data_IF_616461274911
#
_entry.id   IF_616461274911
#
_cell.length_a   1.000
_cell.length_b   1.000
_cell.length_c   1.000
_cell.angle_alpha   90.00
_cell.angle_beta   90.00
_cell.angle_gamma   90.00
#
_symmetry.space_group_name_H-M   'P 1'
#
loop_
_entity.id
_entity.type
_entity.pdbx_description
1 polymer ?
#
# COMPACT_ATOMS: atom_id res chain seq x y z
N UNK A 1 -44.15 41.15 -7.08
CA UNK A 1 -42.85 41.48 -6.51
C UNK A 1 -42.83 40.82 -4.83
N UNK A 2 -42.63 39.63 -4.89
CA UNK A 2 -41.33 39.41 -4.96
C UNK A 2 -40.41 37.99 -5.18
N UNK A 3 -39.47 37.51 -4.95
CA UNK A 3 -38.05 37.04 -5.83
C UNK A 3 -38.11 35.25 -4.65
N UNK A 4 -37.65 34.54 -5.15
CA UNK A 4 -36.64 33.76 -4.89
C UNK A 4 -36.98 33.22 -3.44
N UNK A 5 -37.01 31.84 -3.60
CA UNK A 5 -36.17 30.46 -3.42
C UNK A 5 -36.44 29.13 -4.05
N UNK A 6 -35.73 28.20 -5.06
CA UNK A 6 -35.83 27.19 -5.30
C UNK A 6 -35.05 26.37 -4.46
N UNK A 7 -35.03 25.45 -4.14
CA UNK A 7 -33.52 24.11 -4.15
C UNK A 7 -34.75 22.88 -3.43
N UNK A 8 -35.13 22.15 -4.12
CA UNK A 8 -34.41 20.80 -4.40
C UNK A 8 -33.86 19.77 -3.16
N UNK A 9 -35.04 19.01 -2.55
CA UNK A 9 -34.55 17.63 -1.59
C UNK A 9 -34.00 16.97 -2.13
N UNK A 10 -32.75 17.07 -2.27
CA UNK A 10 -31.97 15.91 -3.03
C UNK A 10 -30.70 15.86 -2.04
N UNK A 11 -31.01 15.04 -0.89
CA UNK A 11 -30.03 14.02 -0.44
C UNK A 11 -30.59 12.06 -0.10
N UNK A 12 -31.18 11.86 -1.39
CA UNK A 12 -31.38 10.78 -1.56
C UNK A 12 -29.78 9.90 -1.46
N UNK A 13 -30.08 8.85 -0.50
CA UNK A 13 -28.83 7.67 -0.86
C UNK A 13 -27.80 7.87 -0.54
N UNK A 14 -27.01 8.21 0.39
CA UNK A 14 -25.15 7.87 0.53
C UNK A 14 -25.52 6.39 0.75
N UNK A 15 -25.02 5.43 -0.18
CA UNK A 15 -24.95 4.23 -0.34
C UNK A 15 -23.92 4.81 -0.57
N UNK A 16 -22.80 4.40 -0.06
CA UNK A 16 -21.57 4.26 0.29
C UNK A 16 -20.92 3.13 0.16
N UNK A 17 -19.73 2.73 -0.43
CA UNK A 17 -19.06 1.31 -0.47
C UNK A 17 -19.76 -0.08 -0.95
N UNK A 18 -19.57 -0.12 -2.19
CA UNK A 18 -19.60 -1.08 -2.95
C UNK A 18 -18.44 -2.03 -1.78
N UNK A 19 -18.68 -2.79 -1.48
CA UNK A 19 -18.06 -3.65 -0.98
C UNK A 19 -16.96 -4.80 -1.66
N UNK A 20 -16.08 -3.92 -1.82
CA UNK A 20 -14.62 -4.60 -2.45
C UNK A 20 -14.49 -5.73 -1.50
N UNK A 21 -14.68 -6.98 -3.11
CA UNK A 21 -14.01 -8.14 -2.51
C UNK A 21 -13.55 -8.35 -1.28
N UNK A 22 -13.86 -9.12 -0.33
CA UNK A 22 -12.80 -9.55 0.86
C UNK A 22 -12.29 -10.54 0.42
N UNK A 23 -11.12 -10.68 -0.56
CA UNK A 23 -10.42 -11.55 -0.91
C UNK A 23 -10.05 -11.85 0.32
N UNK A 24 -9.93 -13.23 0.55
CA UNK A 24 -10.18 -14.41 1.88
C UNK A 24 -8.79 -14.35 1.89
N UNK A 25 -8.04 -13.92 2.68
CA UNK A 25 -6.85 -13.86 3.16
C UNK A 25 -6.87 -15.10 3.90
N UNK A 26 -5.98 -15.56 3.11
CA UNK A 26 -5.16 -16.68 4.14
C UNK A 26 -4.21 -16.70 5.05
N UNK A 27 -4.15 -17.03 6.25
CA UNK A 27 -3.23 -16.46 7.45
C UNK A 27 -2.03 -17.10 6.42
N UNK A 28 -2.12 -18.46 6.44
CA UNK A 28 -0.80 -18.79 5.49
C UNK A 28 0.17 -18.38 4.13
N UNK A 29 -0.54 -17.46 4.01
CA UNK A 29 0.00 -16.43 3.03
C UNK A 29 1.28 -15.32 3.64
N UNK A 30 0.97 -15.02 4.60
CA UNK A 30 1.51 -13.43 5.62
C UNK A 30 3.28 -13.91 5.71
N UNK A 31 3.61 -15.27 5.36
CA UNK A 31 5.06 -15.46 4.76
C UNK A 31 5.44 -15.03 3.73
N UNK A 32 4.39 -15.57 2.70
CA UNK A 32 5.18 -15.16 1.35
C UNK A 32 4.63 -13.54 1.02
N UNK A 33 4.18 -12.73 1.88
CA UNK A 33 3.96 -11.76 1.72
C UNK A 33 5.23 -10.59 2.56
N UNK A 34 5.47 -11.08 3.42
CA UNK A 34 6.51 -10.84 4.21
C UNK A 34 7.88 -10.49 3.19
N UNK A 35 8.06 -11.76 2.75
CA UNK A 35 9.06 -11.72 1.85
C UNK A 35 9.44 -11.34 0.61
N UNK A 36 8.31 -10.56 -0.18
CA UNK A 36 7.93 -9.88 -1.02
C UNK A 36 8.13 -8.49 -0.34
N UNK A 37 8.19 -8.18 0.77
CA UNK A 37 8.44 -6.70 1.46
C UNK A 37 9.97 -6.65 1.06
N UNK A 38 10.69 -7.74 1.60
CA UNK A 38 12.35 -8.22 1.92
C UNK A 38 12.56 -7.94 0.61
N UNK A 39 11.81 -9.05 -0.52
CA UNK A 39 12.48 -9.15 -1.81
C UNK A 39 12.32 -7.09 -2.68
N UNK A 40 11.44 -6.21 -2.21
CA UNK A 40 11.12 -5.12 -2.74
C UNK A 40 12.09 -4.52 -1.70
N UNK A 41 13.33 -4.46 -0.92
CA UNK A 41 13.99 -3.86 -0.37
C UNK A 41 13.52 -3.53 1.15
N UNK A 42 12.92 -3.61 1.73
CA UNK A 42 12.25 -3.64 3.12
C UNK A 42 13.43 -4.37 3.83
N UNK A 43 14.00 -3.74 5.13
CA UNK A 43 14.51 -4.86 6.14
C UNK A 43 13.80 -5.98 6.57
N UNK A 44 14.90 -7.13 6.95
CA UNK A 44 14.13 -8.30 7.54
C UNK A 44 13.42 -7.94 8.91
N UNK A 45 14.63 -6.87 9.45
CA UNK A 45 13.99 -6.60 10.91
C UNK A 45 12.99 -6.05 11.04
N UNK A 46 13.09 -5.04 10.30
CA UNK A 46 11.57 -4.17 9.68
C UNK A 46 10.66 -4.64 9.50
N UNK A 47 10.34 -5.55 8.71
CA UNK A 47 9.32 -6.40 8.72
C UNK A 47 8.79 -7.14 10.01
N UNK A 48 10.21 -7.85 10.61
CA UNK A 48 9.49 -8.57 11.46
C UNK A 48 8.84 -7.73 13.05
N UNK A 49 9.31 -6.68 12.85
CA UNK A 49 8.76 -5.78 13.88
C UNK A 49 7.48 -4.87 13.46
N UNK A 50 7.16 -4.44 12.56
CA UNK A 50 5.84 -4.73 12.19
C UNK A 50 4.95 -5.73 11.99
N UNK A 51 5.20 -7.02 11.94
CA UNK A 51 4.50 -7.93 12.46
C UNK A 51 4.00 -8.03 13.60
N UNK A 52 5.17 -8.03 14.74
CA UNK A 52 5.40 -8.16 16.15
C UNK A 52 4.27 -6.57 16.72
N UNK A 53 4.27 -5.66 15.68
CA UNK A 53 3.54 -4.62 16.35
C UNK A 53 1.99 -5.09 16.05
N UNK A 54 1.62 -5.31 14.71
CA UNK A 54 0.73 -6.07 14.38
C UNK A 54 -0.05 -7.20 15.36
N UNK A 55 0.86 -7.97 15.55
CA UNK A 55 0.19 -9.13 16.81
C UNK A 55 -0.12 -8.71 18.30
N UNK A 56 0.88 -7.56 18.47
CA UNK A 56 0.47 -6.81 19.95
C UNK A 56 -0.66 -5.84 20.33
N UNK A 57 -0.71 -5.69 18.70
CA UNK A 57 -2.03 -4.76 18.50
C UNK A 57 -3.89 -5.52 17.93
N UNK A 58 -3.21 -6.87 18.27
CA UNK A 58 -4.31 -7.92 18.06
C UNK A 58 -4.87 -8.03 17.07
N UNK A 59 -4.17 -7.63 15.78
CA UNK A 59 -4.65 -8.04 14.54
C UNK A 59 -5.11 -8.74 14.34
N UNK A 60 -5.79 -9.01 13.42
CA UNK A 60 -6.57 -10.54 12.45
C UNK A 60 -5.26 -10.95 11.53
N UNK A 61 -5.43 -12.08 11.09
CA UNK A 61 -4.44 -12.63 10.11
C UNK A 61 -4.75 -11.90 8.93
N UNK A 62 -5.71 -11.42 8.44
CA UNK A 62 -6.42 -11.36 7.04
C UNK A 62 -5.74 -9.67 7.23
N UNK A 63 -5.96 -8.61 8.70
CA UNK A 63 -5.84 -7.27 8.48
C UNK A 63 -3.90 -6.89 8.96
N UNK A 64 -3.60 -7.92 9.12
CA UNK A 64 -2.01 -7.64 8.69
C UNK A 64 -1.42 -8.69 7.92
N UNK A 65 -2.12 -8.82 6.88
CA UNK A 65 -1.71 -9.40 5.46
C UNK A 65 -2.23 -8.17 4.95
N UNK A 66 -3.19 -7.62 4.70
CA UNK A 66 -3.82 -5.85 4.59
C UNK A 66 -2.80 -4.90 4.52
N UNK A 67 -2.20 -5.13 5.79
CA UNK A 67 -1.09 -4.07 6.39
C UNK A 67 0.31 -4.35 5.43
N UNK A 68 0.84 -5.53 5.11
CA UNK A 68 1.37 -5.77 4.02
C UNK A 68 1.48 -5.84 3.00
N UNK A 69 0.19 -6.06 2.45
CA UNK A 69 -0.03 -5.54 1.10
C UNK A 69 -0.50 -4.30 0.61
N UNK A 70 -0.73 -3.32 1.69
CA UNK A 70 -0.74 -1.83 1.81
C UNK A 70 0.84 -1.36 1.62
N UNK A 71 2.12 -1.77 1.92
CA UNK A 71 3.03 -1.39 2.23
C UNK A 71 3.88 -2.14 0.65
N UNK A 72 3.07 -2.84 0.19
CA UNK A 72 4.39 -3.47 -1.37
C UNK A 72 4.41 -2.67 -2.54
N UNK A 73 3.21 -2.09 -2.90
CA UNK A 73 3.02 -1.34 -3.56
C UNK A 73 3.73 -0.12 -3.41
N UNK A 74 3.23 1.08 -2.42
CA UNK A 74 4.42 1.81 -1.86
C UNK A 74 5.59 1.97 -2.02
N UNK A 75 6.36 0.63 -1.75
CA UNK A 75 7.31 0.25 -1.37
C UNK A 75 8.20 -0.05 -3.10
N UNK A 76 7.93 -0.77 -3.53
CA UNK A 76 7.89 -0.49 -5.49
C UNK A 76 7.77 0.85 -6.24
N UNK A 77 7.14 1.64 -5.86
CA UNK A 77 6.58 2.83 -6.48
C UNK A 77 7.87 4.13 -5.92
N UNK A 78 7.96 4.34 -4.24
CA UNK A 78 8.61 5.06 -3.89
C UNK A 78 10.15 4.63 -2.95
N UNK A 79 10.22 3.04 -2.89
CA UNK A 79 11.27 3.24 -2.36
C UNK A 79 10.77 2.15 -0.59
N UNK A 80 11.71 1.78 -0.04
CA UNK A 80 11.38 1.44 1.33
C UNK A 80 11.99 2.54 2.32
N UNK A 81 10.85 2.67 3.30
CA UNK A 81 11.09 3.86 4.34
C UNK A 81 12.18 3.09 5.62
N UNK A 82 12.92 4.05 5.99
CA UNK A 82 13.50 4.46 6.93
C UNK A 82 12.46 4.07 8.43
N UNK A 83 13.09 2.76 9.31
CA UNK A 83 12.09 3.00 10.40
C UNK A 83 10.83 2.57 10.07
N UNK A 84 10.57 1.34 9.33
CA UNK A 84 9.30 1.18 8.51
C UNK A 84 8.92 0.46 9.75
N UNK A 85 9.31 -0.59 10.69
CA UNK A 85 8.94 -0.85 11.88
C UNK A 85 8.15 -0.60 12.68
N UNK A 86 8.61 0.84 13.24
CA UNK A 86 8.47 1.64 14.17
C UNK A 86 7.31 2.62 14.04
N UNK A 87 7.33 3.15 12.64
CA UNK A 87 6.34 3.58 11.95
C UNK A 87 4.95 3.23 11.94
N UNK A 88 4.85 1.53 11.64
CA UNK A 88 3.52 0.80 11.47
C UNK A 88 3.64 0.36 12.99
N UNK A 89 4.40 0.53 14.18
CA UNK A 89 4.23 0.01 15.86
C UNK A 89 3.55 2.08 15.69
N UNK A 90 3.75 2.70 15.77
CA UNK A 90 3.60 4.10 15.93
C UNK A 90 2.04 4.55 15.33
N UNK A 91 1.90 4.08 14.35
CA UNK A 91 -0.18 4.06 13.52
C UNK A 91 -0.68 3.21 14.41
N UNK A 92 -0.26 1.77 14.83
CA UNK A 92 -1.18 1.17 15.65
C UNK A 92 -1.11 1.78 16.81
N UNK A 93 -1.04 1.95 17.75
CA UNK A 93 -0.68 2.61 18.98
C UNK A 93 -1.54 3.74 19.07
N UNK A 94 -1.62 4.27 17.84
CA UNK A 94 -2.59 6.21 17.77
C UNK A 94 -4.03 5.02 16.93
N UNK A 95 -4.08 3.67 17.10
CA UNK A 95 -5.09 3.13 17.03
C UNK A 95 -5.65 3.40 15.34
N UNK A 96 -4.73 3.55 14.65
CA UNK A 96 -4.94 3.34 12.94
C UNK A 96 -5.37 1.74 13.04
N UNK A 97 -6.45 1.75 11.86
CA UNK A 97 -6.54 -0.06 11.59
C UNK A 97 -7.05 0.58 9.88
N UNK A 98 -6.95 -0.91 9.50
CA UNK A 98 -7.27 -1.65 7.98
C UNK A 98 -6.93 -0.05 7.00
N UNK A 99 -8.04 0.22 6.31
CA UNK A 99 -7.55 1.37 5.03
C UNK A 99 -7.16 2.70 5.76
N UNK A 100 -7.21 3.30 7.19
CA UNK A 100 -6.69 4.10 7.31
C UNK A 100 -5.25 4.12 7.85
N UNK A 101 -4.28 2.78 8.22
CA UNK A 101 -3.26 2.37 8.38
C UNK A 101 -2.48 2.47 7.14
N UNK A 102 -3.45 1.63 5.79
CA UNK A 102 -2.82 1.45 4.42
C UNK A 102 -2.72 3.19 4.05
N UNK A 103 -3.72 4.08 4.26
CA UNK A 103 -3.24 5.39 4.09
C UNK A 103 -2.52 6.11 4.76
N UNK A 104 -1.91 5.79 6.19
CA UNK A 104 -0.87 6.28 6.25
C UNK A 104 0.45 5.48 5.88
N UNK A 105 0.42 4.36 5.52
CA UNK A 105 1.73 3.47 5.30
C UNK A 105 2.13 4.50 3.39
N UNK A 106 1.21 4.39 3.16
CA UNK A 106 0.96 4.66 1.17
C UNK A 106 1.35 6.49 1.42
N UNK A 107 0.90 6.90 2.33
CA UNK A 107 1.29 8.83 2.21
C UNK A 107 3.29 8.74 3.07
N UNK A 108 3.41 7.45 3.82
CA UNK A 108 4.88 7.52 4.46
C UNK A 108 5.75 7.54 3.04
N UNK A 109 5.42 6.04 2.61
CA UNK A 109 6.10 5.77 1.50
C UNK A 109 6.40 6.90 0.27
N UNK A 110 5.30 7.48 0.30
CA UNK A 110 5.55 8.92 -0.77
C UNK A 110 6.34 10.28 -0.05
N UNK A 111 6.51 10.09 1.11
CA UNK A 111 7.09 11.30 1.55
C UNK A 111 8.19 10.94 2.01
N UNK A 112 8.90 9.35 2.77
CA UNK A 112 10.09 9.16 3.00
C UNK A 112 10.56 8.35 2.07
N UNK A 113 10.00 7.90 1.16
CA UNK A 113 10.52 7.06 0.15
C UNK A 113 11.87 7.22 -0.33
N UNK A 114 13.23 6.18 0.16
CA UNK A 114 14.50 6.71 -0.49
C UNK A 114 14.54 6.58 -1.64
N UNK A 115 13.71 6.42 -2.50
CA UNK A 115 13.71 5.87 -3.51
C UNK A 115 14.40 4.47 -3.88
N UNK A 116 13.91 3.61 -5.48
CA UNK A 116 14.79 3.14 -5.86
C UNK A 116 15.86 3.51 -6.36
N UNK A 117 17.31 3.06 -5.69
CA UNK A 117 18.29 3.66 -6.44
C UNK A 117 18.31 3.29 -7.91
N UNK A 118 17.79 4.03 -8.31
CA UNK A 118 17.48 3.72 -10.03
C UNK A 118 18.78 3.61 -11.21
N UNK A 119 18.76 2.96 -11.96
CA UNK A 119 19.12 3.43 -13.22
C UNK A 119 17.79 4.06 -14.81
N UNK A 120 17.85 4.53 -15.13
CA UNK A 120 17.14 5.32 -15.72
C UNK A 120 16.23 4.17 -16.53
N UNK A 121 15.10 5.06 -17.28
CA UNK A 121 14.16 4.10 -17.95
C UNK A 121 14.38 3.66 -19.88
N UNK A 122 14.16 2.80 -19.86
CA UNK A 122 14.16 2.19 -21.37
C UNK A 122 15.20 1.71 -21.50
N UNK A 123 14.96 0.00 -22.18
CA UNK A 123 15.73 -0.30 -23.27
C UNK A 123 14.50 -0.04 -24.75
N UNK A 124 14.76 0.59 -25.76
CA UNK A 124 15.16 1.14 -27.22
C UNK A 124 14.01 -0.52 -27.60
N UNK A 125 13.29 -0.43 -27.64
CA UNK A 125 12.35 -2.29 -28.23
C UNK A 125 11.68 -2.08 -29.83
N UNK A 126 12.61 -0.91 -30.81
CA UNK A 126 12.07 -1.04 -32.21
C UNK A 126 13.58 -1.27 -33.07
N UNK A 127 13.87 -2.84 -33.14
CA UNK A 127 14.73 -3.16 -33.91
C UNK A 127 14.51 -2.88 -35.67
N UNK A 128 15.32 -2.18 -36.13
CA UNK A 128 16.00 -2.37 -37.60
C UNK A 128 16.24 -3.59 -38.01
N UNK A 129 15.55 -4.45 -38.54
CA UNK A 129 15.82 -5.99 -39.41
C UNK A 129 16.81 -5.61 -40.17
N UNK A 130 17.68 -7.09 -40.23
CA UNK A 130 18.97 -7.33 -40.52
C UNK A 130 18.49 -7.51 -42.42
N UNK A 131 18.57 -6.33 -42.84
CA UNK A 131 19.19 -6.34 -44.42
C UNK A 131 19.36 -7.73 -44.89
N UNK A 132 18.18 -7.96 -46.53
CA UNK A 132 19.19 -9.19 -46.77
C UNK A 132 20.22 -8.83 -47.80
N UNK A 133 21.24 -9.68 -47.66
CA UNK A 133 22.50 -9.08 -48.66
C UNK A 133 22.65 -10.56 -49.24
N UNK A 134 22.71 -10.17 -50.89
CA UNK A 134 23.98 -11.15 -51.47
C UNK A 134 24.95 -10.04 -51.48
#
# INVERSE_FOLDING_TARGET
MNARARAVALVLGCLVATTALAEEVRPEDLPARAQSLRDAGVDADQVREALHAARAAKLSAGDAAALLDASLAPVEEHGPVEGFGAFVKAQLDAGLRGSELASAIQAEHAKRGLGKGKPPPEPAGAAPRPGPHP
#
